data_IF_043651632489
#
_entry.id   IF_043651632489
#
_cell.length_a   1.000
_cell.length_b   1.000
_cell.length_c   1.000
_cell.angle_alpha   90.00
_cell.angle_beta   90.00
_cell.angle_gamma   90.00
#
_symmetry.space_group_name_H-M   'P 1'
#
loop_
_entity.id
_entity.type
_entity.pdbx_description
1 polymer ?
#
# COMPACT_ATOMS: atom_id res chain seq x y z
N UNK A 1 -7.34 9.98 11.99
CA UNK A 1 -7.51 8.87 12.40
C UNK A 1 -7.40 7.43 10.95
N UNK A 2 -7.51 8.31 10.10
CA UNK A 2 -6.49 7.33 8.62
C UNK A 2 -5.46 7.39 8.66
N UNK A 3 -4.58 8.60 8.56
CA UNK A 3 -3.13 8.92 8.28
C UNK A 3 -2.00 8.08 9.67
N UNK A 4 -2.84 8.86 10.67
CA UNK A 4 -1.87 8.80 12.19
C UNK A 4 -2.36 7.14 12.69
N UNK A 5 -3.14 6.83 12.79
CA UNK A 5 -4.11 6.07 13.59
C UNK A 5 -4.07 4.69 13.03
N UNK A 6 -3.99 4.68 11.19
CA UNK A 6 -4.34 3.25 10.25
C UNK A 6 -5.56 2.94 10.63
N UNK A 7 -6.68 3.62 10.71
CA UNK A 7 -7.38 3.10 10.98
C UNK A 7 -8.96 4.02 9.96
N UNK A 8 -10.19 3.22 9.95
CA UNK A 8 -11.54 3.21 9.20
C UNK A 8 -12.57 3.48 10.33
N UNK A 9 -13.35 4.08 10.38
CA UNK A 9 -14.42 3.95 11.43
C UNK A 9 -15.18 3.12 10.76
N UNK A 10 -15.44 3.10 10.03
CA UNK A 10 -16.47 2.19 9.29
C UNK A 10 -17.81 2.03 9.31
N UNK A 11 -18.18 3.20 10.03
CA UNK A 11 -19.99 3.42 10.51
C UNK A 11 -19.90 5.58 10.58
N UNK A 12 -18.78 5.98 10.11
CA UNK A 12 -19.35 7.59 10.79
C UNK A 12 -20.24 7.91 10.14
N UNK A 13 -21.00 8.66 10.84
CA UNK A 13 -22.30 8.59 10.62
C UNK A 13 -22.47 10.33 11.57
N UNK A 14 -23.48 11.14 10.93
CA UNK A 14 -23.86 12.37 12.70
C UNK A 14 -24.20 12.15 13.79
N UNK A 15 -24.81 10.76 13.76
CA UNK A 15 -25.20 9.90 14.90
C UNK A 15 -23.72 9.82 15.75
N UNK A 16 -22.53 9.69 15.38
CA UNK A 16 -21.35 9.24 15.54
C UNK A 16 -20.34 10.47 16.24
N UNK A 17 -21.11 11.64 15.98
CA UNK A 17 -19.81 12.85 16.23
C UNK A 17 -20.53 13.31 17.28
N UNK A 18 -20.31 13.77 18.14
CA UNK A 18 -20.72 14.95 19.34
C UNK A 18 -19.92 16.24 18.83
N UNK A 19 -21.16 17.36 19.56
CA UNK A 19 -20.43 18.61 19.30
C UNK A 19 -20.44 18.70 21.26
N UNK A 20 -19.50 19.21 21.70
CA UNK A 20 -19.27 19.76 22.98
C UNK A 20 -17.99 20.77 23.15
N UNK A 21 -18.32 22.27 23.64
CA UNK A 21 -17.81 22.93 23.76
C UNK A 21 -16.77 23.90 22.24
N UNK A 22 -18.06 24.03 21.27
CA UNK A 22 -17.27 24.07 20.06
C UNK A 22 -16.04 23.34 19.34
N UNK A 23 -15.80 21.78 19.58
CA UNK A 23 -15.06 20.86 19.39
C UNK A 23 -16.05 19.59 18.92
N UNK A 24 -15.76 18.66 17.89
CA UNK A 24 -16.11 17.67 17.31
C UNK A 24 -15.42 16.33 18.10
N UNK A 25 -16.19 15.53 18.42
CA UNK A 25 -15.72 14.47 19.57
C UNK A 25 -16.50 13.24 18.28
N UNK A 26 -15.46 12.49 18.12
CA UNK A 26 -16.24 10.78 17.65
C UNK A 26 -16.15 9.84 18.25
N UNK A 27 -17.34 8.97 18.35
CA UNK A 27 -17.37 8.18 19.58
C UNK A 27 -17.72 7.01 18.28
N UNK A 28 -17.92 5.75 19.24
CA UNK A 28 -18.00 4.45 18.61
C UNK A 28 -17.55 3.87 17.79
N UNK A 29 -16.20 4.27 17.98
CA UNK A 29 -14.96 3.47 17.13
C UNK A 29 -14.83 1.83 17.17
N UNK A 30 -15.69 1.24 17.82
CA UNK A 30 -16.21 -0.43 17.99
C UNK A 30 -16.20 -1.22 16.96
N UNK A 31 -16.39 -0.73 15.84
CA UNK A 31 -16.40 -1.37 14.68
C UNK A 31 -15.65 -0.59 13.45
N UNK A 32 -14.20 0.60 14.36
CA UNK A 32 -13.33 0.45 13.28
C UNK A 32 -12.72 -0.36 12.74
N UNK A 33 -12.25 -1.02 11.48
CA UNK A 33 -11.10 -1.30 10.65
C UNK A 33 -9.87 -0.79 10.49
N UNK A 34 -8.84 -1.64 10.39
CA UNK A 34 -7.57 -1.44 10.13
C UNK A 34 -7.52 -1.27 8.41
N UNK A 35 -6.72 -0.26 8.32
CA UNK A 35 -6.94 -0.07 6.51
C UNK A 35 -6.56 -1.29 5.40
N UNK A 36 -5.36 -2.35 6.75
CA UNK A 36 -5.70 -3.43 5.60
C UNK A 36 -6.31 -4.36 5.23
N UNK A 37 -7.96 -3.91 6.28
CA UNK A 37 -8.93 -4.64 5.89
C UNK A 37 -9.39 -4.81 4.42
N UNK A 38 -9.87 -5.63 3.76
CA UNK A 38 -10.54 -6.05 2.31
C UNK A 38 -11.45 -5.19 2.06
N UNK A 39 -12.15 -4.66 2.66
CA UNK A 39 -13.47 -3.83 2.38
C UNK A 39 -12.80 -2.60 3.38
N UNK A 40 -11.84 -2.33 3.51
CA UNK A 40 -11.12 -0.71 4.19
C UNK A 40 -11.95 0.51 3.56
N UNK A 41 -11.19 0.30 1.97
CA UNK A 41 -11.89 1.30 1.12
C UNK A 41 -13.19 1.29 1.03
N UNK A 42 -14.04 0.69 0.69
CA UNK A 42 -15.54 0.07 0.52
C UNK A 42 -16.21 1.16 1.86
N UNK A 43 -16.02 0.83 3.34
CA UNK A 43 -16.14 1.47 4.30
C UNK A 43 -15.46 3.18 4.61
N UNK A 44 -14.23 3.32 3.96
CA UNK A 44 -14.43 4.72 4.25
C UNK A 44 -15.07 5.61 3.15
N UNK A 45 -15.42 4.72 1.95
CA UNK A 45 -16.23 5.67 0.88
C UNK A 45 -17.62 5.82 1.72
N UNK A 46 -18.40 4.61 1.66
CA UNK A 46 -19.42 4.73 2.76
C UNK A 46 -19.41 6.19 4.11
N UNK A 47 -18.35 5.88 4.63
CA UNK A 47 -18.03 6.95 5.32
C UNK A 47 -18.10 8.42 5.22
N UNK A 48 -17.03 8.52 4.14
CA UNK A 48 -17.62 9.73 3.51
C UNK A 48 -18.90 10.38 2.70
N UNK A 49 -19.10 9.36 2.49
CA UNK A 49 -20.71 9.67 1.55
C UNK A 49 -21.48 9.99 2.32
N UNK A 50 -21.49 9.32 3.89
CA UNK A 50 -22.45 9.57 4.92
C UNK A 50 -22.13 11.24 5.14
N UNK A 51 -21.08 11.61 5.55
CA UNK A 51 -20.52 12.34 6.22
C UNK A 51 -20.69 13.78 5.10
N UNK A 52 -20.81 13.59 3.30
CA UNK A 52 -20.80 14.74 2.42
C UNK A 52 -22.58 14.45 2.49
N UNK A 53 -23.16 13.71 2.36
CA UNK A 53 -25.05 13.77 2.58
C UNK A 53 -25.33 14.55 3.65
N UNK A 54 -24.87 14.27 4.85
CA UNK A 54 -25.18 15.29 6.47
C UNK A 54 -25.00 16.85 5.75
N UNK A 55 -23.53 16.95 5.38
CA UNK A 55 -23.78 18.72 5.26
C UNK A 55 -24.26 18.97 3.85
N UNK A 56 -24.31 18.27 2.94
CA UNK A 56 -24.66 19.04 1.55
C UNK A 56 -26.25 18.90 2.13
N UNK A 57 -27.03 18.30 3.10
CA UNK A 57 -28.54 18.80 3.12
C UNK A 57 -28.61 19.79 4.17
N UNK A 58 -27.85 20.06 4.59
CA UNK A 58 -27.57 21.43 5.60
C UNK A 58 -26.99 22.52 4.59
N UNK A 59 -26.62 22.63 3.06
CA UNK A 59 -26.42 23.46 2.62
C UNK A 59 -24.93 24.31 2.64
N UNK A 60 -24.31 23.34 2.81
CA UNK A 60 -22.85 23.55 2.81
C UNK A 60 -22.37 22.91 2.12
N UNK A 61 -21.46 24.10 1.00
CA UNK A 61 -20.66 23.80 0.23
C UNK A 61 -19.29 22.22 0.27
N UNK A 62 -19.77 21.03 -0.07
CA UNK A 62 -18.84 20.06 0.04
C UNK A 62 -17.92 20.12 -1.07
N UNK A 63 -16.61 18.88 -0.47
CA UNK A 63 -15.45 18.99 -1.75
C UNK A 63 -16.01 17.68 -2.96
N UNK A 64 -16.97 17.00 -2.76
CA UNK A 64 -17.27 15.82 -3.45
C UNK A 64 -16.55 14.53 -3.36
N UNK A 65 -16.82 13.14 -3.26
CA UNK A 65 -16.54 12.13 -2.80
C UNK A 65 -15.13 11.83 -3.17
N UNK A 66 -14.88 12.26 -4.16
CA UNK A 66 -13.27 12.13 -4.87
C UNK A 66 -12.39 12.65 -4.23
N UNK A 67 -12.49 13.78 -3.83
CA UNK A 67 -11.75 15.01 -3.98
C UNK A 67 -11.56 15.18 -1.99
N UNK A 68 -12.81 14.11 -1.59
CA UNK A 68 -12.91 13.87 0.12
C UNK A 68 -11.84 12.89 0.27
N UNK A 69 -12.16 12.00 -0.40
CA UNK A 69 -11.05 10.43 -0.63
C UNK A 69 -9.72 10.91 -1.02
N UNK A 70 -9.32 11.72 -1.50
CA UNK A 70 -8.01 12.59 -2.11
C UNK A 70 -7.43 13.07 -1.09
N UNK A 71 -8.10 13.92 -0.14
CA UNK A 71 -8.13 14.11 1.55
C UNK A 71 -7.90 13.65 1.61
N UNK A 72 -8.54 12.67 2.52
CA UNK A 72 -7.89 11.79 3.71
C UNK A 72 -6.85 10.86 3.42
N UNK A 73 -6.72 10.45 1.55
CA UNK A 73 -5.78 9.25 1.26
C UNK A 73 -3.90 10.08 1.49
N UNK A 74 -4.47 11.42 1.13
CA UNK A 74 -2.85 12.14 0.88
C UNK A 74 -2.24 12.35 2.16
N UNK A 75 -1.06 11.18 1.98
CA UNK A 75 -0.19 11.59 3.74
C UNK A 75 0.23 12.87 3.79
N UNK A 76 0.58 13.50 3.00
CA UNK A 76 1.34 14.99 3.23
C UNK A 76 0.48 16.53 3.05
N UNK A 77 -0.18 16.88 3.59
CA UNK A 77 -1.01 18.25 3.14
C UNK A 77 -0.08 19.26 3.50
N UNK A 78 1.41 19.14 3.78
CA UNK A 78 2.01 20.03 4.09
C UNK A 78 1.73 20.78 5.52
N UNK A 79 1.45 19.86 6.52
CA UNK A 79 1.78 20.36 7.92
C UNK A 79 2.58 18.95 8.58
N UNK A 80 3.22 20.09 9.74
CA UNK A 80 3.97 19.38 10.41
C UNK A 80 2.97 18.39 11.23
N UNK A 81 3.00 17.44 12.24
CA UNK A 81 2.71 17.01 13.64
C UNK A 81 2.98 17.86 14.48
N UNK A 82 3.42 18.54 14.32
CA UNK A 82 4.19 20.04 15.36
C UNK A 82 2.95 21.13 15.21
N UNK A 83 2.55 21.22 13.74
CA UNK A 83 1.80 22.71 13.49
C UNK A 83 -0.62 22.21 13.42
N UNK A 84 0.07 20.88 13.50
CA UNK A 84 -1.31 20.00 13.45
C UNK A 84 -1.83 20.27 14.33
N UNK A 85 -1.62 20.21 15.66
CA UNK A 85 -2.40 20.31 17.20
C UNK A 85 -2.20 22.43 17.67
N UNK A 86 -1.58 23.39 16.88
CA UNK A 86 -1.74 24.41 16.73
C UNK A 86 -2.82 25.40 16.48
N UNK A 87 -3.06 26.26 16.58
CA UNK A 87 -4.43 27.04 15.89
C UNK A 87 -3.82 27.41 14.51
N UNK A 88 -2.57 27.72 14.48
CA UNK A 88 -1.91 28.19 13.45
C UNK A 88 -1.83 27.18 12.29
N UNK A 89 -2.09 25.83 12.70
CA UNK A 89 -2.65 24.70 11.78
C UNK A 89 -4.10 24.50 11.09
N UNK A 90 -4.52 24.81 12.14
CA UNK A 90 -6.19 25.31 11.46
C UNK A 90 -6.35 25.69 10.44
N UNK A 91 -5.72 26.74 10.69
CA UNK A 91 -5.92 28.27 10.17
C UNK A 91 -5.20 27.56 8.56
N UNK A 92 -3.77 27.39 8.56
CA UNK A 92 -3.49 26.65 7.27
C UNK A 92 -4.16 25.65 6.57
N UNK A 93 -4.63 24.68 7.28
CA UNK A 93 -5.69 23.66 7.00
C UNK A 93 -7.04 24.18 5.99
N UNK A 94 -7.62 24.82 7.07
CA UNK A 94 -9.02 25.93 6.69
C UNK A 94 -8.27 26.93 4.96
N UNK A 95 -7.02 27.12 4.66
CA UNK A 95 -6.58 27.61 3.47
C UNK A 95 -6.85 27.12 2.66
N UNK A 96 -6.23 25.22 3.04
CA UNK A 96 -5.75 24.34 1.74
C UNK A 96 -7.20 24.01 1.59
N UNK A 97 -7.82 23.56 2.54
CA UNK A 97 -9.23 23.01 2.21
C UNK A 97 -10.41 24.39 1.33
N UNK A 98 -10.16 25.46 1.73
CA UNK A 98 -10.62 26.50 0.57
C UNK A 98 -10.19 26.36 -0.49
N UNK A 99 -8.84 25.94 -0.88
CA UNK A 99 -8.12 26.50 -2.53
C UNK A 99 -8.76 24.70 -2.73
N UNK A 100 -9.12 23.88 -2.42
CA UNK A 100 -10.02 22.36 -2.76
C UNK A 100 -11.46 22.29 -3.28
N UNK A 101 -12.00 23.15 -2.29
CA UNK A 101 -13.43 24.06 -2.42
C UNK A 101 -13.50 24.42 -3.64
N UNK A 102 -13.13 24.93 -4.17
CA UNK A 102 -12.36 25.95 -5.62
C UNK A 102 -13.23 25.06 -6.72
N UNK A 103 -12.54 23.66 -6.41
CA UNK A 103 -12.41 22.66 -7.60
C UNK A 103 -13.04 21.07 -7.05
N UNK A 104 -14.35 21.33 -6.62
CA UNK A 104 -14.95 20.40 -6.46
C UNK A 104 -15.29 19.31 -7.33
N UNK A 105 -15.73 17.69 -7.26
CA UNK A 105 -15.56 16.91 -7.98
C UNK A 105 -17.24 16.96 -8.44
N UNK A 106 -17.06 16.49 -10.05
CA UNK A 106 -18.22 16.50 -10.59
C UNK A 106 -19.02 15.49 -10.26
N UNK A 107 -20.37 15.03 -10.47
CA UNK A 107 -21.17 14.24 -9.52
C UNK A 107 -21.10 12.85 -10.31
N UNK A 108 -20.72 12.69 -11.64
CA UNK A 108 -20.50 12.31 -12.57
C UNK A 108 -19.12 11.12 -12.07
N UNK A 109 -18.26 11.96 -11.48
CA UNK A 109 -16.78 11.46 -11.41
C UNK A 109 -16.69 10.93 -10.32
N UNK A 110 -17.64 11.07 -9.11
CA UNK A 110 -18.30 10.59 -8.01
C UNK A 110 -19.22 9.40 -7.91
N UNK A 111 -19.47 9.49 -8.73
CA UNK A 111 -20.31 7.86 -9.49
C UNK A 111 -19.45 6.89 -9.70
N UNK A 112 -18.83 7.35 -10.94
CA UNK A 112 -17.82 6.12 -11.68
C UNK A 112 -16.78 5.81 -10.41
N UNK A 113 -16.17 6.75 -9.49
CA UNK A 113 -15.77 6.34 -8.44
C UNK A 113 -16.14 5.30 -7.16
N UNK A 114 -17.43 5.40 -7.27
CA UNK A 114 -18.50 4.64 -6.16
C UNK A 114 -18.05 3.18 -6.48
N UNK A 115 -18.48 2.99 -8.41
CA UNK A 115 -18.31 2.15 -9.01
C UNK A 115 -16.66 1.15 -9.19
N UNK A 116 -16.04 2.02 -9.49
CA UNK A 116 -14.89 1.53 -9.58
C UNK A 116 -14.21 0.38 -8.43
N UNK A 117 -13.42 -0.85 -8.91
CA UNK A 117 -12.46 -1.50 -8.14
C UNK A 117 -11.42 -0.51 -8.10
N UNK A 118 -10.88 -0.76 -6.77
CA UNK A 118 -9.32 0.21 -6.50
C UNK A 118 -8.76 -1.21 -5.44
N UNK A 119 -7.41 -1.75 -6.55
CA UNK A 119 -6.34 -2.49 -6.12
C UNK A 119 -6.04 -1.39 -4.94
N UNK A 120 -5.67 -2.35 -3.78
CA UNK A 120 -4.80 -1.90 -2.51
C UNK A 120 -3.51 -1.94 -2.87
N UNK A 121 -3.04 -3.77 -2.99
CA UNK A 121 -1.83 -4.19 -3.48
C UNK A 121 -1.56 -4.39 -4.73
N UNK A 122 -0.03 -4.19 -5.09
CA UNK A 122 0.42 -4.68 -6.77
C UNK A 122 -0.02 -6.10 -6.79
N UNK A 123 -0.69 -6.86 -5.87
CA UNK A 123 -1.34 -8.30 -5.86
C UNK A 123 -2.10 -8.30 -6.34
N UNK A 124 -3.37 -7.07 -6.48
CA UNK A 124 -4.87 -7.36 -6.71
C UNK A 124 -5.06 -6.44 -8.00
N UNK A 125 -4.01 -6.15 -8.51
CA UNK A 125 -3.84 -5.20 -9.98
C UNK A 125 -4.51 -6.26 -10.68
N UNK A 126 -5.36 -6.87 -11.60
CA UNK A 126 -5.64 -7.68 -12.64
C UNK A 126 -4.64 -7.89 -13.53
N UNK A 127 -4.24 -6.44 -14.37
CA UNK A 127 -3.40 -6.67 -15.24
C UNK A 127 -2.32 -5.50 -15.28
N UNK A 128 -1.17 -5.86 -14.41
CA UNK A 128 0.10 -5.19 -14.94
C UNK A 128 0.06 -4.38 -15.40
N UNK A 129 1.29 -5.34 -16.25
CA UNK A 129 1.59 -5.24 -17.78
C UNK A 129 0.45 -4.08 -18.41
N UNK A 130 -0.77 -4.13 -19.00
CA UNK A 130 -1.33 -3.03 -19.74
C UNK A 130 -1.19 -1.63 -18.69
N UNK A 131 -1.61 -1.38 -17.60
CA UNK A 131 -1.14 -0.27 -16.92
C UNK A 131 0.20 0.24 -16.79
N UNK A 132 1.40 -0.37 -17.15
CA UNK A 132 2.66 0.17 -17.35
C UNK A 132 2.68 1.01 -18.98
N UNK A 133 1.93 -0.43 -19.93
CA UNK A 133 1.99 0.18 -20.84
C UNK A 133 1.02 1.49 -20.95
N UNK A 134 -0.12 1.72 -20.68
CA UNK A 134 -1.03 2.89 -20.31
C UNK A 134 -0.08 4.21 -19.61
N UNK A 135 0.80 4.03 -18.29
CA UNK A 135 2.03 4.82 -17.87
C UNK A 135 2.75 5.06 -18.92
N UNK A 136 3.49 4.92 -19.95
CA UNK A 136 4.19 4.74 -20.73
C UNK A 136 3.48 5.67 -21.54
N UNK A 137 2.56 5.46 -22.39
CA UNK A 137 1.79 5.76 -23.23
C UNK A 137 1.41 7.62 -22.46
N UNK A 138 1.91 7.70 -21.58
CA UNK A 138 1.70 9.18 -21.18
C UNK A 138 -0.44 8.87 -20.44
N UNK A 139 -0.86 8.40 -20.51
CA UNK A 139 -2.40 7.87 -19.83
C UNK A 139 -2.41 7.52 -17.98
N UNK A 140 -1.37 8.24 -17.68
CA UNK A 140 -1.07 7.92 -16.31
C UNK A 140 -2.66 8.32 -15.06
N UNK A 141 -2.74 9.16 -15.61
CA UNK A 141 -4.25 10.18 -15.04
C UNK A 141 -5.48 9.50 -14.95
N UNK A 142 -5.30 8.13 -16.26
CA UNK A 142 -7.04 7.69 -16.73
C UNK A 142 -6.75 6.74 -15.19
N UNK A 143 -6.09 6.41 -14.83
CA UNK A 143 -5.81 5.28 -13.80
C UNK A 143 -6.24 5.41 -12.67
N UNK A 144 -7.36 5.13 -12.20
CA UNK A 144 -8.40 5.37 -10.98
C UNK A 144 -7.36 5.26 -9.16
N UNK A 145 -6.42 4.33 -9.35
CA UNK A 145 -5.64 4.20 -8.40
C UNK A 145 -4.62 4.85 -8.48
N UNK A 146 -3.94 5.63 -9.56
CA UNK A 146 -2.76 6.29 -9.41
C UNK A 146 -2.27 7.39 -8.24
N UNK A 147 -3.83 8.20 -8.00
CA UNK A 147 -3.85 8.71 -6.93
C UNK A 147 -4.02 8.82 -5.51
N UNK A 148 -3.81 6.95 -5.47
CA UNK A 148 -3.96 6.14 -4.13
C UNK A 148 -2.89 5.79 -3.90
N UNK A 149 -2.28 5.68 -4.84
CA UNK A 149 -0.43 5.05 -4.77
C UNK A 149 0.50 5.65 -4.69
N UNK A 150 0.05 7.29 -4.85
CA UNK A 150 0.72 8.28 -4.74
C UNK A 150 1.26 8.30 -6.11
N UNK A 151 1.05 7.42 -6.92
CA UNK A 151 1.61 7.36 -8.73
C UNK A 151 1.37 8.39 -9.27
N UNK A 152 0.66 9.93 -8.55
CA UNK A 152 0.83 11.18 -9.82
C UNK A 152 2.08 11.41 -10.62
N UNK A 153 2.48 10.82 -11.13
CA UNK A 153 3.73 11.41 -11.78
C UNK A 153 4.32 12.76 -11.64
N UNK A 154 5.25 12.52 -11.33
CA UNK A 154 6.09 13.93 -10.59
C UNK A 154 5.60 14.77 -11.91
N UNK A 155 5.08 16.02 -12.00
CA UNK A 155 5.42 17.04 -12.72
C UNK A 155 6.62 16.98 -13.14
N UNK A 156 7.43 16.75 -14.62
CA UNK A 156 8.35 17.49 -15.22
C UNK A 156 9.08 18.36 -14.73
N UNK A 157 9.27 18.54 -13.21
CA UNK A 157 9.78 20.30 -12.67
C UNK A 157 10.30 19.80 -11.22
N UNK A 158 10.65 18.89 -11.20
CA UNK A 158 11.53 18.78 -9.87
C UNK A 158 12.94 17.98 -10.15
N UNK A 159 14.01 18.78 -10.85
CA UNK A 159 15.68 17.93 -10.87
C UNK A 159 15.72 18.34 -9.19
N UNK A 160 15.62 17.17 -8.35
CA UNK A 160 16.20 17.23 -7.04
C UNK A 160 16.69 15.77 -7.10
N UNK A 161 17.64 15.41 -6.61
CA UNK A 161 18.88 14.47 -6.23
C UNK A 161 17.62 12.90 -6.19
N UNK A 162 17.73 12.12 -7.51
CA UNK A 162 17.89 11.20 -7.12
C UNK A 162 19.04 10.47 -7.25
N UNK A 163 19.51 10.00 -5.83
CA UNK A 163 20.95 9.45 -5.60
C UNK A 163 20.34 7.78 -6.07
N UNK A 164 21.09 8.11 -7.61
CA UNK A 164 21.91 7.16 -8.62
C UNK A 164 22.48 5.90 -7.64
N UNK A 165 21.90 5.16 -6.96
CA UNK A 165 22.60 3.86 -6.35
C UNK A 165 23.15 3.57 -7.62
N UNK A 166 24.47 3.91 -7.83
CA UNK A 166 25.74 3.31 -8.37
C UNK A 166 26.39 2.62 -7.33
N UNK A 167 26.23 1.35 -7.83
CA UNK A 167 26.87 0.59 -7.03
C UNK A 167 28.19 0.53 -7.94
N UNK A 168 29.44 0.71 -7.36
CA UNK A 168 30.60 0.76 -7.42
C UNK A 168 31.11 -0.20 -6.76
N UNK A 169 31.78 -0.92 -7.30
CA UNK A 169 32.67 -2.11 -6.98
C UNK A 169 34.21 -1.75 -6.87
N UNK A 170 34.04 -0.88 -5.05
CA UNK A 170 35.65 -0.47 -4.95
C UNK A 170 35.61 -1.64 -3.82
N UNK A 171 36.59 -2.23 -4.05
CA UNK A 171 37.29 -3.13 -3.60
C UNK A 171 38.64 -2.50 -2.30
N UNK A 172 38.16 -2.54 -1.21
CA UNK A 172 38.87 -2.72 -0.34
C UNK A 172 39.53 -3.95 0.42
N UNK A 173 40.74 -4.30 -0.21
CA UNK A 173 41.72 -5.46 0.84
C UNK A 173 42.05 -4.86 2.00
N UNK A 174 41.65 -5.68 3.02
CA UNK A 174 42.55 -5.84 4.01
C UNK A 174 42.77 -7.07 4.56
N UNK A 175 43.98 -7.70 4.36
CA UNK A 175 44.59 -9.28 4.36
C UNK A 175 44.38 -9.95 5.70
N UNK A 176 43.80 -10.80 6.23
CA UNK A 176 44.20 -12.58 5.60
C UNK A 176 44.18 -13.04 7.12
N UNK A 177 44.21 -14.16 7.58
CA UNK A 177 44.14 -15.44 6.70
C UNK A 177 42.99 -16.49 6.85
N UNK A 178 43.41 -17.33 5.70
CA UNK A 178 42.80 -18.64 5.33
C UNK A 178 42.61 -19.39 6.01
N UNK A 179 41.20 -20.28 5.45
CA UNK A 179 40.75 -21.89 5.56
C UNK A 179 39.82 -22.28 4.28
N UNK A 180 39.81 -22.22 2.53
CA UNK A 180 39.43 -22.99 2.31
C UNK A 180 37.99 -23.42 2.63
N UNK A 181 36.34 -23.42 1.71
CA UNK A 181 36.43 -23.63 0.31
C UNK A 181 35.16 -24.15 0.16
N UNK A 182 34.01 -23.58 -0.57
CA UNK A 182 32.94 -24.29 -1.09
C UNK A 182 31.49 -23.64 -1.71
N UNK A 183 31.67 -23.93 -2.99
CA UNK A 183 30.94 -23.14 -3.75
C UNK A 183 29.32 -23.11 -4.45
N UNK A 184 28.51 -21.65 -3.97
CA UNK A 184 27.13 -21.76 -3.73
C UNK A 184 26.77 -21.52 -5.22
N UNK A 185 25.61 -22.04 -5.10
CA UNK A 185 24.67 -22.00 -5.79
C UNK A 185 23.42 -21.68 -5.50
N UNK A 186 23.45 -20.26 -5.80
CA UNK A 186 22.32 -18.99 -5.40
C UNK A 186 20.68 -19.90 -6.06
N UNK A 187 19.85 -20.18 -5.41
CA UNK A 187 18.41 -20.87 -5.68
C UNK A 187 17.25 -19.00 -6.14
N UNK A 188 17.34 -18.70 -7.06
CA UNK A 188 16.75 -17.34 -6.64
C UNK A 188 15.04 -17.46 -6.46
N UNK A 189 14.93 -17.29 -5.43
CA UNK A 189 13.28 -17.41 -4.72
C UNK A 189 12.25 -17.22 -5.98
N UNK A 190 10.88 -17.86 -6.82
CA UNK A 190 10.47 -17.61 -7.57
C UNK A 190 9.06 -17.22 -6.47
N UNK A 191 8.59 -16.04 -6.98
CA UNK A 191 7.25 -15.86 -6.20
C UNK A 191 6.14 -17.00 -6.65
N UNK A 192 5.46 -17.30 -5.42
CA UNK A 192 4.06 -18.60 -4.99
C UNK A 192 3.15 -17.91 -5.52
N UNK A 193 2.72 -18.16 -6.82
CA UNK A 193 1.27 -18.00 -7.14
C UNK A 193 1.36 -18.75 -8.31
N UNK A 194 0.47 -19.72 -8.78
CA UNK A 194 0.55 -20.42 -10.15
C UNK A 194 -1.15 -20.08 -10.29
N UNK A 195 -2.13 -19.00 -10.39
CA UNK A 195 -3.61 -19.31 -10.58
C UNK A 195 -3.85 -19.25 -12.04
N UNK A 196 -3.05 -19.54 -12.95
CA UNK A 196 -3.77 -19.98 -14.54
C UNK A 196 -2.41 -20.70 -14.87
N UNK A 197 -2.12 -21.67 -14.45
CA UNK A 197 -1.29 -22.75 -15.43
C UNK A 197 -2.27 -24.07 -15.87
N UNK A 198 -1.42 -24.39 -17.04
CA UNK A 198 -2.46 -25.20 -17.61
C UNK A 198 -1.98 -26.81 -16.91
N UNK A 199 -3.13 -27.69 -16.78
CA UNK A 199 -3.27 -29.03 -15.93
C UNK A 199 -2.00 -29.74 -16.61
N UNK A 200 -1.06 -29.63 -17.66
CA UNK A 200 -0.36 -30.63 -17.85
C UNK A 200 0.91 -29.78 -17.57
N UNK A 201 0.86 -28.68 -17.37
CA UNK A 201 2.58 -27.92 -16.96
C UNK A 201 2.80 -28.29 -15.37
N UNK A 202 1.51 -28.07 -14.88
CA UNK A 202 1.28 -28.03 -13.26
C UNK A 202 1.81 -30.16 -12.82
N UNK A 203 1.71 -30.37 -13.63
CA UNK A 203 1.93 -32.46 -13.35
C UNK A 203 3.08 -32.67 -13.25
N UNK A 204 4.06 -31.49 -14.47
CA UNK A 204 5.46 -31.94 -15.04
C UNK A 204 6.06 -31.38 -13.88
N UNK A 205 6.00 -29.70 -13.56
CA UNK A 205 6.88 -29.46 -12.49
C UNK A 205 6.58 -30.71 -11.06
N UNK A 206 5.29 -30.69 -10.92
CA UNK A 206 5.39 -31.77 -9.52
C UNK A 206 6.10 -32.86 -9.78
N UNK A 207 6.12 -33.83 -11.11
CA UNK A 207 6.96 -34.82 -11.39
C UNK A 207 8.32 -34.49 -11.38
N UNK A 208 9.42 -33.27 -11.65
CA UNK A 208 10.36 -33.16 -11.59
C UNK A 208 10.83 -32.87 -10.40
N UNK A 209 9.62 -32.11 -9.79
CA UNK A 209 10.05 -31.77 -7.71
C UNK A 209 10.47 -32.98 -7.15
N UNK A 210 9.43 -33.74 -7.17
CA UNK A 210 9.49 -35.50 -6.99
C UNK A 210 10.56 -35.90 -7.25
N UNK A 211 11.47 -35.51 -8.38
CA UNK A 211 12.49 -36.52 -8.59
C UNK A 211 13.89 -35.78 -7.70
N UNK A 212 13.63 -34.71 -8.24
CA UNK A 212 14.81 -33.85 -7.34
C UNK A 212 15.28 -34.02 -6.00
N UNK A 213 13.82 -34.20 -5.49
CA UNK A 213 13.51 -34.55 -3.79
C UNK A 213 14.13 -36.20 -4.00
N UNK A 214 14.06 -36.92 -4.62
CA UNK A 214 14.07 -38.13 -4.41
C UNK A 214 15.89 -38.58 -4.38
N UNK A 215 16.53 -37.27 -5.22
CA UNK A 215 17.47 -37.06 -5.84
C UNK A 215 18.08 -36.71 -4.34
N UNK A 216 17.86 -35.44 -3.82
CA UNK A 216 18.10 -34.88 -2.53
C UNK A 216 18.47 -35.80 -1.29
N UNK A 217 17.00 -37.04 -1.53
CA UNK A 217 17.12 -37.54 -0.44
C UNK A 217 18.23 -39.31 -0.62
N UNK A 218 19.04 -38.91 -1.86
CA UNK A 218 19.62 -40.28 -1.55
C UNK A 218 20.93 -39.46 -1.27
N UNK A 219 21.24 -38.21 -1.09
CA UNK A 219 22.70 -37.86 -0.78
C UNK A 219 22.25 -37.04 1.23
N UNK A 220 21.25 -37.00 1.12
CA UNK A 220 20.74 -36.94 2.80
C UNK A 220 21.67 -37.78 3.95
N UNK A 221 22.42 -37.11 4.91
CA UNK A 221 23.43 -37.50 6.16
C UNK A 221 21.95 -38.54 6.99
N UNK A 222 22.81 -39.92 7.26
CA UNK A 222 22.02 -40.59 7.78
C UNK A 222 21.64 -39.76 9.21
N UNK A 223 19.88 -40.18 9.85
CA UNK A 223 19.60 -38.64 10.85
C UNK A 223 20.38 -39.56 12.36
N UNK A 224 21.25 -40.81 12.56
CA UNK A 224 22.23 -40.76 13.64
C UNK A 224 23.15 -39.75 13.78
N UNK A 225 23.76 -39.56 12.53
CA UNK A 225 25.14 -38.38 12.34
C UNK A 225 24.56 -37.69 12.54
N UNK A 226 24.02 -37.55 12.02
CA UNK A 226 23.26 -35.55 12.28
C UNK A 226 22.87 -35.29 13.43
N UNK A 227 22.31 -36.20 14.18
CA UNK A 227 21.67 -36.34 15.77
C UNK A 227 22.90 -35.77 16.71
N UNK A 228 24.08 -36.88 16.38
CA UNK A 228 25.40 -37.01 16.75
C UNK A 228 26.22 -35.49 16.95
N UNK A 229 26.27 -35.37 15.76
CA UNK A 229 26.97 -34.00 15.75
C UNK A 229 26.53 -32.66 16.16
N UNK A 230 25.26 -32.81 16.12
CA UNK A 230 24.48 -31.15 17.07
C UNK A 230 24.49 -31.60 18.30
N UNK A 231 24.91 -32.82 19.15
CA UNK A 231 25.02 -33.09 20.34
C UNK A 231 26.26 -32.44 20.96
N UNK A 232 27.15 -33.11 19.74
CA UNK A 232 29.13 -32.75 19.80
C UNK A 232 28.92 -31.27 19.93
N UNK A 233 28.37 -30.18 19.38
CA UNK A 233 28.42 -28.97 18.63
C UNK A 233 27.69 -28.29 19.84
N UNK A 234 26.91 -28.83 20.90
CA UNK A 234 26.49 -28.43 21.96
C UNK A 234 26.92 -28.41 23.51
N UNK A 235 27.99 -28.66 23.23
CA UNK A 235 29.15 -29.20 24.57
C UNK A 235 30.56 -28.66 24.65
#
# INVERSE_FOLDING_TARGET
MYQHCHLVHADLSEYNILLHENHLWIIDVSQSVEHDHPKAFDFLRADLQNVEDFFGRLGVKCLGLRKAWEFVVTENIGLSHEDEMSAEGDEKLAAIVSEWLCQPSSKTDDAVFLSSYIPRTLAEVYDPERDVDLLKRGGGDDLIYAGITGLKLADKTDSKDVKEVRFEDEIHSEAGPASEGEESEEESHKPRGFRHEDKDAKKERKKALKEENREKRKNKMPKAEKQRLIKKSQK
#
